data_IF_066767684700
#
_entry.id   IF_066767684700
#
_cell.length_a   1.000
_cell.length_b   1.000
_cell.length_c   1.000
_cell.angle_alpha   90.00
_cell.angle_beta   90.00
_cell.angle_gamma   90.00
#
_symmetry.space_group_name_H-M   'P 1'
#
loop_
_entity.id
_entity.type
_entity.pdbx_description
1 polymer ?
#
# COMPACT_ATOMS: atom_id res chain seq x y z
N UNK A 1 -46.20 -39.18 -87.09
CA UNK A 1 -47.04 -38.81 -86.41
C UNK A 1 -46.25 -37.77 -85.68
N UNK A 2 -46.79 -36.43 -85.95
CA UNK A 2 -45.79 -35.10 -84.92
C UNK A 2 -47.18 -33.93 -84.03
N UNK A 3 -46.86 -34.09 -83.41
CA UNK A 3 -46.97 -32.46 -82.59
C UNK A 3 -47.01 -32.74 -80.72
N UNK A 4 -45.99 -31.36 -80.91
CA UNK A 4 -46.25 -31.32 -79.06
C UNK A 4 -47.29 -30.75 -78.33
N UNK A 5 -47.42 -30.83 -76.97
CA UNK A 5 -48.00 -29.68 -76.66
C UNK A 5 -47.86 -29.81 -75.13
N UNK A 6 -48.04 -28.37 -74.56
CA UNK A 6 -47.46 -27.41 -73.46
C UNK A 6 -48.81 -28.02 -72.16
N UNK A 7 -48.06 -28.11 -70.64
CA UNK A 7 -49.23 -27.20 -69.58
C UNK A 7 -47.99 -27.64 -68.66
N UNK A 8 -47.26 -26.76 -67.69
CA UNK A 8 -48.00 -25.58 -66.57
C UNK A 8 -48.65 -26.08 -65.14
N UNK A 9 -48.07 -25.49 -64.18
CA UNK A 9 -48.64 -24.68 -62.80
C UNK A 9 -49.17 -26.41 -62.07
N UNK A 10 -48.10 -25.99 -60.94
CA UNK A 10 -48.50 -25.84 -59.34
C UNK A 10 -49.91 -26.34 -58.85
N UNK A 11 -49.67 -27.36 -57.40
CA UNK A 11 -50.30 -27.17 -56.20
C UNK A 11 -49.77 -28.13 -55.32
N UNK A 12 -50.02 -27.10 -54.14
CA UNK A 12 -49.26 -28.41 -53.05
C UNK A 12 -50.42 -28.98 -51.98
N UNK A 13 -50.09 -29.84 -51.37
CA UNK A 13 -50.40 -30.29 -49.77
C UNK A 13 -50.18 -31.77 -49.14
N UNK A 14 -49.07 -31.75 -48.05
CA UNK A 14 -48.95 -32.25 -47.00
C UNK A 14 -48.90 -33.38 -46.77
N UNK A 15 -48.41 -34.10 -45.25
CA UNK A 15 -48.66 -35.63 -44.78
C UNK A 15 -47.52 -36.24 -45.24
N UNK A 16 -46.48 -36.90 -44.73
CA UNK A 16 -46.52 -37.56 -43.45
C UNK A 16 -45.20 -37.67 -42.97
N UNK A 17 -45.22 -37.92 -41.42
CA UNK A 17 -44.14 -37.54 -40.24
C UNK A 17 -43.26 -38.75 -40.38
N UNK A 18 -41.98 -38.45 -39.50
CA UNK A 18 -41.08 -39.50 -38.97
C UNK A 18 -40.64 -40.55 -39.87
N UNK A 19 -39.04 -40.82 -39.96
CA UNK A 19 -38.07 -41.01 -38.81
C UNK A 19 -36.87 -41.00 -38.83
N UNK A 20 -36.02 -40.46 -38.28
CA UNK A 20 -34.29 -40.90 -38.11
C UNK A 20 -33.24 -40.31 -39.44
N UNK A 21 -31.85 -40.07 -39.60
CA UNK A 21 -30.86 -39.54 -38.53
C UNK A 21 -30.50 -38.43 -39.21
N UNK A 22 -29.20 -37.90 -38.38
CA UNK A 22 -28.85 -37.45 -37.40
C UNK A 22 -28.60 -35.98 -36.96
N UNK A 23 -29.37 -35.08 -35.63
CA UNK A 23 -28.88 -33.73 -35.45
C UNK A 23 -27.34 -33.68 -35.44
N UNK A 24 -27.34 -32.52 -36.31
CA UNK A 24 -26.00 -31.32 -36.15
C UNK A 24 -26.97 -30.91 -35.10
N UNK A 25 -26.24 -30.54 -33.98
CA UNK A 25 -26.53 -29.37 -33.06
C UNK A 25 -25.31 -28.77 -32.91
N UNK A 26 -25.84 -27.27 -33.48
CA UNK A 26 -24.94 -26.15 -33.55
C UNK A 26 -24.42 -26.07 -32.52
N UNK A 27 -23.28 -26.41 -31.60
CA UNK A 27 -22.30 -25.52 -30.64
C UNK A 27 -21.91 -24.45 -31.67
N UNK A 28 -22.80 -23.24 -31.12
CA UNK A 28 -22.04 -21.97 -31.01
C UNK A 28 -20.98 -22.05 -29.97
N UNK A 29 -20.13 -22.18 -30.77
CA UNK A 29 -18.92 -22.30 -29.73
C UNK A 29 -18.83 -20.47 -29.69
N UNK A 30 -18.55 -20.22 -28.39
CA UNK A 30 -18.98 -18.94 -27.62
C UNK A 30 -17.58 -17.86 -27.91
N UNK A 31 -18.19 -17.16 -28.79
CA UNK A 31 -16.80 -16.36 -29.08
C UNK A 31 -15.80 -15.72 -28.13
N UNK A 32 -14.57 -16.45 -28.46
CA UNK A 32 -13.05 -15.62 -28.48
C UNK A 32 -12.92 -15.29 -27.10
N UNK A 33 -12.89 -16.35 -25.67
CA UNK A 33 -11.73 -16.20 -24.90
C UNK A 33 -10.45 -15.82 -25.01
N UNK A 34 -10.01 -15.35 -25.88
CA UNK A 34 -8.77 -14.26 -25.71
C UNK A 34 -8.45 -13.84 -24.90
N UNK A 35 -7.78 -14.17 -23.80
CA UNK A 35 -7.15 -14.21 -23.43
C UNK A 35 -5.56 -14.06 -23.42
N UNK A 36 -5.20 -13.02 -23.86
CA UNK A 36 -3.98 -12.82 -24.55
C UNK A 36 -2.89 -12.73 -23.21
N UNK A 37 -2.74 -13.66 -22.71
CA UNK A 37 -1.70 -13.94 -21.19
C UNK A 37 -0.32 -13.26 -22.15
N UNK A 38 -0.20 -12.33 -21.94
CA UNK A 38 0.90 -11.19 -22.07
C UNK A 38 2.28 -12.04 -21.16
N UNK A 39 3.29 -12.39 -21.73
CA UNK A 39 3.87 -12.49 -21.53
C UNK A 39 5.27 -11.72 -21.51
N UNK A 40 5.45 -10.93 -20.62
CA UNK A 40 6.27 -9.60 -20.45
C UNK A 40 7.39 -10.09 -20.17
N UNK A 41 8.85 -9.23 -21.00
CA UNK A 41 10.08 -9.89 -20.50
C UNK A 41 10.33 -8.59 -19.86
N UNK A 42 11.50 -8.50 -18.89
CA UNK A 42 12.53 -7.90 -18.64
C UNK A 42 13.87 -8.01 -19.44
N UNK A 43 14.85 -7.59 -18.82
CA UNK A 43 16.50 -7.99 -19.46
C UNK A 43 16.79 -9.51 -19.19
N UNK A 44 16.49 -9.83 -17.53
CA UNK A 44 16.37 -10.79 -16.59
C UNK A 44 15.58 -11.88 -16.46
N UNK A 45 14.22 -11.50 -16.73
CA UNK A 45 12.96 -12.28 -16.19
C UNK A 45 12.24 -12.40 -17.59
N UNK A 46 11.51 -13.52 -17.72
CA UNK A 46 10.24 -13.39 -17.86
C UNK A 46 8.75 -13.93 -17.30
N UNK A 47 7.85 -12.88 -17.14
CA UNK A 47 6.75 -12.91 -16.49
C UNK A 47 5.72 -12.28 -16.87
N UNK A 48 4.30 -12.61 -15.78
CA UNK A 48 2.84 -12.68 -16.60
C UNK A 48 1.87 -11.59 -15.38
N UNK A 49 1.34 -10.26 -16.24
CA UNK A 49 0.72 -9.54 -15.15
C UNK A 49 -0.63 -10.32 -15.23
N UNK A 50 -0.92 -10.40 -14.23
CA UNK A 50 -2.38 -10.76 -13.50
C UNK A 50 -3.12 -9.80 -13.12
N UNK A 51 -4.33 -9.71 -13.33
CA UNK A 51 -5.11 -8.83 -12.40
C UNK A 51 -6.23 -9.15 -11.85
N UNK A 52 -5.56 -9.15 -10.50
CA UNK A 52 -6.31 -9.76 -8.95
C UNK A 52 -7.65 -9.31 -8.87
N UNK A 53 -7.83 -8.11 -9.15
CA UNK A 53 -9.12 -7.41 -8.06
C UNK A 53 -8.92 -5.56 -9.44
N UNK A 54 -10.01 -5.02 -9.37
CA UNK A 54 -10.33 -3.62 -9.82
C UNK A 54 -10.97 -2.70 -9.04
N UNK A 55 -11.13 -1.31 -8.87
CA UNK A 55 -12.35 -1.02 -8.22
C UNK A 55 -11.73 -0.44 -6.84
N UNK A 56 -10.19 -0.27 -6.70
CA UNK A 56 -9.84 0.23 -5.86
C UNK A 56 -9.91 2.19 -5.95
N UNK A 57 -9.44 2.68 -5.34
CA UNK A 57 -9.00 3.99 -5.21
C UNK A 57 -7.92 4.50 -4.43
N UNK A 58 -6.78 4.68 -5.41
CA UNK A 58 -5.84 5.11 -4.99
C UNK A 58 -5.11 4.19 -3.48
N UNK A 59 -5.22 2.93 -4.18
CA UNK A 59 -4.18 1.70 -3.01
C UNK A 59 -2.73 2.16 -2.67
N UNK A 60 -2.12 1.87 -1.73
CA UNK A 60 -1.01 1.88 -1.30
C UNK A 60 -0.11 1.40 -0.95
N UNK A 61 -0.60 0.10 0.43
CA UNK A 61 0.15 -0.90 0.71
C UNK A 61 -0.95 -1.94 0.58
N UNK A 62 -0.47 -3.34 0.38
CA UNK A 62 -0.58 -4.77 0.63
C UNK A 62 -0.01 -5.43 1.58
N UNK A 63 -1.32 -6.47 2.65
CA UNK A 63 -0.61 -7.44 3.73
C UNK A 63 -1.50 -8.69 3.22
N UNK A 64 -0.53 -9.58 3.32
CA UNK A 64 -1.51 -10.70 2.86
C UNK A 64 -1.73 -11.42 4.49
N UNK A 65 -3.29 -11.83 4.81
CA UNK A 65 -3.34 -12.73 5.76
C UNK A 65 -2.67 -13.81 5.40
N UNK A 66 -2.89 -14.90 6.81
CA UNK A 66 -2.15 -16.06 6.43
C UNK A 66 -3.64 -17.04 6.21
N UNK A 67 -4.56 -16.70 5.68
CA UNK A 67 -5.32 -17.44 4.75
C UNK A 67 -5.97 -17.01 3.44
N UNK A 68 -4.99 -16.03 3.08
CA UNK A 68 -4.43 -15.94 1.67
C UNK A 68 -5.52 -14.74 1.15
N UNK A 69 -6.32 -14.16 2.75
CA UNK A 69 -6.83 -12.83 1.78
C UNK A 69 -6.34 -11.19 1.92
N UNK A 70 -6.47 -10.75 1.16
CA UNK A 70 -6.05 -9.26 1.26
C UNK A 70 -6.21 -8.20 1.86
N UNK A 71 -5.17 -7.51 2.46
CA UNK A 71 -5.68 -6.17 3.24
C UNK A 71 -4.96 -5.23 1.88
N UNK A 72 -5.50 -4.50 1.81
CA UNK A 72 -5.38 -2.83 0.74
C UNK A 72 -6.07 -1.47 1.47
N UNK A 73 -4.60 -1.19 1.70
CA UNK A 73 -4.99 0.69 2.27
C UNK A 73 -5.46 1.46 1.03
N UNK A 74 -6.54 2.15 0.83
CA UNK A 74 -6.87 2.96 0.17
C UNK A 74 -6.33 4.63 0.44
N UNK A 75 -5.76 5.62 0.18
CA UNK A 75 -5.11 7.17 0.51
C UNK A 75 -6.65 7.72 1.14
N UNK A 76 -7.53 7.77 0.31
CA UNK A 76 -8.93 8.43 1.15
C UNK A 76 -9.52 7.69 2.33
N UNK A 77 -8.97 7.20 3.21
CA UNK A 77 -9.04 7.20 4.71
C UNK A 77 -9.80 5.50 4.40
N UNK A 78 -9.43 4.09 3.68
CA UNK A 78 -10.52 2.94 3.81
C UNK A 78 -9.44 1.96 3.38
N UNK A 79 -9.41 0.49 4.68
CA UNK A 79 -8.85 -0.43 4.83
C UNK A 79 -9.90 -1.14 3.38
N UNK A 80 -9.11 -2.05 3.09
CA UNK A 80 -10.14 -2.78 2.50
C UNK A 80 -9.72 -4.53 2.46
N UNK A 81 -10.36 -5.15 2.15
CA UNK A 81 -10.28 -6.41 1.90
C UNK A 81 -10.38 -7.37 0.42
N UNK A 82 -9.40 -7.64 0.33
CA UNK A 82 -10.00 -8.74 -1.01
C UNK A 82 -9.95 -10.21 -0.12
N UNK A 83 -11.21 -11.01 -0.75
CA UNK A 83 -11.21 -12.67 -0.57
C UNK A 83 -11.46 -13.42 -1.98
N UNK A 84 -10.97 -14.27 -2.06
CA UNK A 84 -10.62 -15.17 -2.66
C UNK A 84 -10.70 -14.08 -4.38
N UNK A 85 -10.24 -13.47 -4.67
CA UNK A 85 -9.74 -12.34 -5.42
C UNK A 85 -11.00 -11.18 -5.90
N UNK A 86 -12.06 -11.47 -4.78
CA UNK A 86 -13.25 -10.31 -5.11
C UNK A 86 -13.00 -9.58 -3.97
N UNK A 87 -13.08 -7.79 -4.43
CA UNK A 87 -13.14 -7.01 -3.86
C UNK A 87 -14.38 -6.38 -2.69
N UNK A 88 -14.07 -7.05 -1.83
CA UNK A 88 -15.45 -6.74 -0.26
C UNK A 88 -15.96 -5.62 -0.71
N UNK A 89 -17.38 -5.43 -0.64
CA UNK A 89 -17.93 -4.01 -1.39
C UNK A 89 -17.82 -2.53 -0.31
N UNK A 90 -17.81 -3.49 1.06
CA UNK A 90 -17.79 -2.68 2.23
C UNK A 90 -16.21 -2.41 2.93
N UNK A 91 -15.59 -1.34 3.55
CA UNK A 91 -14.49 -0.99 3.73
C UNK A 91 -14.51 -1.65 5.16
N UNK A 92 -13.70 -2.10 5.93
CA UNK A 92 -13.20 -2.30 7.10
C UNK A 92 -13.58 -1.34 8.17
N UNK A 93 -14.00 -0.96 9.05
CA UNK A 93 -14.01 -0.21 9.70
C UNK A 93 -13.32 -0.39 11.19
N UNK A 94 -13.21 0.65 11.75
CA UNK A 94 -12.17 1.38 13.02
C UNK A 94 -11.06 1.99 12.80
N UNK A 95 -11.09 2.59 11.30
CA UNK A 95 -10.05 3.34 10.47
C UNK A 95 -10.00 4.71 11.17
N UNK A 96 -9.23 5.82 11.77
CA UNK A 96 -9.39 6.87 12.59
C UNK A 96 -10.10 7.96 11.25
N UNK A 97 -10.49 9.17 11.56
CA UNK A 97 -9.99 10.32 10.77
C UNK A 97 -8.78 9.90 10.08
N UNK A 98 -8.52 10.43 8.99
CA UNK A 98 -7.87 10.63 8.05
C UNK A 98 -7.37 11.72 7.28
N UNK A 99 -6.38 12.60 7.64
CA UNK A 99 -6.24 14.02 6.25
C UNK A 99 -5.90 13.47 5.06
N UNK A 100 -7.10 13.36 4.10
CA UNK A 100 -6.78 13.05 3.03
C UNK A 100 -6.79 14.46 1.96
N UNK A 101 -5.27 14.99 1.55
CA UNK A 101 -4.90 15.98 0.62
C UNK A 101 -3.72 15.61 0.05
N UNK A 102 -3.44 16.29 -1.05
CA UNK A 102 -1.97 16.06 -1.69
C UNK A 102 -1.41 14.46 -1.98
N UNK A 103 -0.67 14.65 -1.02
CA UNK A 103 0.22 13.56 -1.16
C UNK A 103 -0.44 12.07 0.07
N UNK A 104 -0.94 12.93 1.68
CA UNK A 104 -1.74 12.38 2.09
C UNK A 104 -2.45 11.16 2.24
N UNK A 105 -2.49 10.68 3.23
CA UNK A 105 -3.57 9.43 3.47
C UNK A 105 -3.78 8.39 4.39
N UNK A 106 -4.23 7.36 4.57
CA UNK A 106 -3.79 5.98 4.88
C UNK A 106 -3.27 5.35 3.88
N UNK A 107 -1.87 4.79 4.39
CA UNK A 107 -0.95 4.55 3.82
C UNK A 107 -0.18 3.14 4.23
N UNK A 108 0.85 2.83 4.75
CA UNK A 108 0.93 1.47 5.08
C UNK A 108 0.19 0.35 5.87
N UNK A 109 0.16 -1.10 5.82
CA UNK A 109 -0.55 -1.40 6.53
C UNK A 109 0.31 -2.89 6.59
N UNK A 110 0.85 -3.71 7.82
CA UNK A 110 1.54 -4.43 8.18
C UNK A 110 0.60 -5.40 9.05
N UNK A 111 0.78 -6.56 9.10
CA UNK A 111 0.42 -7.44 10.33
C UNK A 111 1.70 -7.90 11.24
N UNK A 112 1.53 -7.48 12.39
CA UNK A 112 2.54 -7.97 13.66
C UNK A 112 2.88 -9.58 12.91
N UNK A 113 4.06 -9.61 14.09
CA UNK A 113 5.14 -11.16 13.11
C UNK A 113 3.96 -12.08 13.66
N UNK A 114 3.76 -12.01 15.10
CA UNK A 114 2.74 -12.61 15.82
C UNK A 114 0.88 -12.81 15.50
N UNK A 115 1.02 -12.54 14.26
CA UNK A 115 -0.40 -12.07 14.24
C UNK A 115 -1.59 -12.91 14.30
N UNK A 116 -0.98 -14.64 13.84
CA UNK A 116 -2.17 -15.34 14.52
C UNK A 116 -2.55 -15.92 15.73
N UNK A 117 -1.54 -15.38 16.21
CA UNK A 117 -2.16 -15.48 17.83
C UNK A 117 -2.77 -14.37 18.48
N UNK A 118 -2.39 -12.65 17.93
CA UNK A 118 -2.85 -11.95 18.39
C UNK A 118 -3.90 -11.13 17.62
N UNK A 119 -3.58 -11.19 16.16
CA UNK A 119 -4.76 -10.43 15.01
C UNK A 119 -4.34 -8.78 15.18
N UNK A 120 -3.43 -8.49 15.71
CA UNK A 120 -2.60 -6.88 15.69
C UNK A 120 -2.67 -6.79 14.09
N UNK A 121 -2.68 -5.53 13.65
CA UNK A 121 -2.10 -4.69 12.09
C UNK A 121 -1.81 -3.72 13.04
N UNK A 122 -0.93 -3.53 11.87
CA UNK A 122 -0.03 -1.87 12.09
C UNK A 122 -0.68 -1.33 11.13
N UNK A 123 -0.77 0.28 11.05
CA UNK A 123 -0.75 0.93 9.83
C UNK A 123 -0.39 2.47 10.22
N UNK A 124 -0.18 2.95 8.72
CA UNK A 124 -0.29 4.76 9.07
C UNK A 124 -0.58 5.60 8.57
N UNK A 125 -1.13 6.79 8.76
CA UNK A 125 -1.75 7.04 8.72
C UNK A 125 -1.35 8.84 8.35
N UNK A 126 -1.82 9.62 7.74
CA UNK A 126 -1.57 11.31 7.82
C UNK A 126 -2.67 11.48 9.17
N UNK A 127 -2.46 11.53 10.06
CA UNK A 127 -3.30 11.85 11.10
C UNK A 127 -3.91 13.67 11.23
N UNK A 128 -5.22 14.12 11.29
CA UNK A 128 -5.65 15.61 10.94
C UNK A 128 -5.32 16.19 12.61
N UNK A 129 -5.16 16.96 12.32
CA UNK A 129 -4.92 18.05 13.62
C UNK A 129 -6.26 18.70 13.76
N UNK A 130 -6.81 19.50 15.17
CA UNK A 130 -8.43 19.56 15.40
C UNK A 130 -9.09 20.36 15.01
N UNK A 131 -7.94 21.50 13.81
CA UNK A 131 -8.45 22.84 13.08
C UNK A 131 -8.62 22.21 11.86
N UNK A 132 -8.79 20.80 11.30
CA UNK A 132 -8.66 20.32 10.11
C UNK A 132 -7.81 21.09 8.72
N UNK A 133 -7.05 21.97 9.39
CA UNK A 133 -6.39 22.88 8.23
C UNK A 133 -4.24 22.53 7.81
N UNK A 134 -4.34 21.59 9.27
CA UNK A 134 -2.94 20.59 9.03
C UNK A 134 -3.30 19.27 9.18
N UNK A 135 -2.19 18.36 8.77
CA UNK A 135 -2.06 16.89 9.45
C UNK A 135 -0.61 16.39 9.89
N UNK A 136 0.06 15.14 10.15
CA UNK A 136 0.71 14.53 10.52
C UNK A 136 1.35 13.38 10.27
N UNK A 137 2.62 12.91 10.19
CA UNK A 137 2.64 10.98 10.31
C UNK A 137 2.18 10.58 11.50
N UNK A 138 1.29 9.61 11.20
CA UNK A 138 1.13 9.15 12.78
C UNK A 138 1.10 7.44 12.12
N UNK A 139 1.43 6.15 13.05
CA UNK A 139 1.46 4.95 13.35
C UNK A 139 0.60 4.83 14.17
N UNK A 140 -0.53 3.78 14.39
CA UNK A 140 -1.72 3.02 14.80
C UNK A 140 -1.22 1.71 14.67
N UNK A 141 -2.07 0.85 15.80
CA UNK A 141 -2.39 -0.57 15.99
C UNK A 141 -3.53 -0.96 15.87
N UNK A 142 -4.55 -1.73 16.18
CA UNK A 142 -5.61 -2.41 16.02
C UNK A 142 -5.71 -3.71 15.63
N UNK A 143 -6.54 -4.49 16.23
CA UNK A 143 -7.05 -5.76 16.56
C UNK A 143 -7.95 -6.23 15.20
N UNK A 144 -7.71 -7.12 14.53
CA UNK A 144 -8.54 -7.22 13.69
C UNK A 144 -9.56 -8.18 13.36
N UNK A 145 -10.94 -8.32 13.41
CA UNK A 145 -11.84 -8.91 13.64
C UNK A 145 -12.26 -9.13 12.45
N UNK A 146 -11.71 -9.71 10.94
CA UNK A 146 -12.39 -9.94 10.41
C UNK A 146 -13.53 -8.78 9.38
N UNK A 147 -14.28 -7.61 9.74
CA UNK A 147 -14.63 -6.94 9.54
C UNK A 147 -14.71 -5.45 10.28
N UNK A 148 -13.89 -5.17 11.41
CA UNK A 148 -13.91 -3.94 11.68
C UNK A 148 -11.72 -4.41 12.42
N UNK A 149 -11.21 -3.02 12.34
CA UNK A 149 -10.25 -2.87 13.85
C UNK A 149 -11.16 -2.46 15.08
N UNK A 150 -10.44 -3.15 16.30
CA UNK A 150 -10.91 -2.62 17.76
C UNK A 150 -9.78 -2.47 18.15
N UNK A 151 -9.98 -1.73 19.52
CA UNK A 151 -8.80 -1.58 20.25
C UNK A 151 -7.75 -0.56 19.48
N UNK A 152 -8.08 0.35 18.44
CA UNK A 152 -7.24 1.34 18.07
C UNK A 152 -6.17 2.19 18.87
N UNK A 153 -5.23 2.49 19.03
CA UNK A 153 -4.58 3.05 19.55
C UNK A 153 -3.18 3.81 18.70
N UNK A 154 -3.10 4.57 18.69
CA UNK A 154 -1.83 5.51 18.15
C UNK A 154 -0.46 5.35 18.93
N UNK A 155 0.38 4.33 18.24
CA UNK A 155 1.81 3.84 18.89
C UNK A 155 2.73 5.11 18.45
N UNK A 156 2.86 5.70 17.76
CA UNK A 156 3.77 6.90 17.08
C UNK A 156 2.58 8.48 16.49
N UNK A 157 2.91 9.57 16.87
CA UNK A 157 2.55 10.61 15.99
C UNK A 157 3.42 11.76 16.25
N UNK A 158 4.15 12.17 14.64
CA UNK A 158 5.04 12.72 14.20
C UNK A 158 5.05 14.35 15.05
N UNK A 159 6.19 15.32 14.95
CA UNK A 159 5.98 16.14 15.21
C UNK A 159 7.18 16.98 14.13
N UNK A 160 7.06 18.20 13.57
CA UNK A 160 5.63 18.86 13.32
C UNK A 160 4.33 18.53 12.81
N UNK A 161 3.15 19.16 13.31
CA UNK A 161 2.23 18.91 12.27
C UNK A 161 2.36 19.96 10.85
N UNK A 162 2.22 19.66 10.35
CA UNK A 162 2.44 20.28 8.44
C UNK A 162 0.94 21.17 8.14
N UNK A 163 1.54 21.60 7.41
CA UNK A 163 0.19 22.55 6.46
C UNK A 163 0.05 22.13 5.33
N UNK A 164 0.92 21.75 4.54
CA UNK A 164 1.91 21.03 3.47
C UNK A 164 1.33 19.55 3.11
N UNK A 165 0.63 19.17 2.19
CA UNK A 165 0.07 17.30 1.98
C UNK A 165 1.36 16.75 1.19
N UNK A 166 2.72 17.13 2.15
CA UNK A 166 3.96 16.31 1.36
C UNK A 166 4.88 16.07 2.33
N UNK A 167 5.65 14.94 0.94
CA UNK A 167 6.58 14.06 2.63
C UNK A 167 6.47 13.47 3.38
N UNK A 168 5.23 12.79 3.52
CA UNK A 168 5.05 11.64 5.20
C UNK A 168 5.92 10.70 5.13
N UNK A 169 6.90 9.96 4.52
CA UNK A 169 7.65 9.05 4.40
C UNK A 169 6.66 7.31 4.74
N UNK A 170 5.96 7.32 5.98
CA UNK A 170 5.09 6.18 6.11
C UNK A 170 5.54 4.63 6.27
N UNK A 171 6.46 4.01 6.28
CA UNK A 171 6.76 2.43 5.95
C UNK A 171 6.63 2.13 7.02
N UNK A 172 6.45 0.90 7.49
CA UNK A 172 6.60 0.17 8.76
C UNK A 172 7.13 -1.42 8.69
N UNK A 173 8.07 -1.38 9.36
CA UNK A 173 8.76 -2.39 9.48
C UNK A 173 9.26 -3.34 10.80
N UNK A 174 8.87 -4.54 10.86
CA UNK A 174 9.41 -5.19 12.27
C UNK A 174 11.00 -5.77 12.14
N UNK A 175 11.18 -6.21 13.25
CA UNK A 175 12.75 -6.57 13.18
C UNK A 175 12.79 -8.49 13.70
N UNK A 176 11.23 -8.65 14.50
CA UNK A 176 10.93 -9.53 14.89
C UNK A 176 11.84 -10.09 16.45
N UNK A 177 12.53 -8.97 16.48
CA UNK A 177 12.98 -8.50 18.14
C UNK A 177 12.17 -8.40 19.17
N UNK A 178 10.95 -7.76 18.64
CA UNK A 178 10.28 -6.81 19.84
C UNK A 178 10.40 -5.41 19.01
N UNK A 179 10.61 -5.16 18.10
CA UNK A 179 10.79 -3.54 17.55
C UNK A 179 10.35 -3.50 16.26
N UNK A 180 9.52 -2.26 16.12
CA UNK A 180 9.22 -1.80 15.04
C UNK A 180 10.06 -0.43 14.17
N UNK A 181 10.39 -0.27 13.51
CA UNK A 181 10.38 0.58 12.55
C UNK A 181 9.49 1.55 11.92
N UNK A 182 9.99 2.77 12.06
CA UNK A 182 8.47 3.65 11.18
C UNK A 182 9.40 4.98 10.10
N UNK A 183 9.02 5.06 9.20
CA UNK A 183 9.66 6.14 8.24
C UNK A 183 8.50 7.41 8.41
N UNK A 184 9.37 8.00 8.56
CA UNK A 184 9.03 9.76 8.55
C UNK A 184 10.18 10.26 7.03
N UNK A 185 9.01 11.04 6.21
CA UNK A 185 9.49 12.17 5.07
C UNK A 185 9.76 13.52 6.26
N UNK A 186 10.59 14.61 5.26
CA UNK A 186 10.67 15.72 5.81
C UNK A 186 9.65 17.20 6.16
N UNK A 187 8.30 16.01 5.44
CA UNK A 187 7.00 16.69 5.75
C UNK A 187 7.44 17.37 4.81
N UNK A 188 7.37 17.76 3.74
CA UNK A 188 7.61 19.07 3.06
C UNK A 188 7.67 20.71 3.35
N UNK A 189 8.63 20.39 4.45
CA UNK A 189 8.45 21.54 5.39
C UNK A 189 9.28 22.29 5.10
N UNK A 190 8.77 23.77 4.31
CA UNK A 190 9.46 25.29 3.70
C UNK A 190 10.67 25.61 4.49
N UNK A 191 11.66 25.87 4.18
CA UNK A 191 12.63 26.37 4.36
C UNK A 191 13.67 27.22 3.37
N UNK A 192 13.52 28.69 4.05
CA UNK A 192 14.22 30.07 3.08
C UNK A 192 15.32 29.42 2.39
N UNK A 193 15.24 29.73 1.17
CA UNK A 193 16.47 28.91 0.74
C UNK A 193 18.05 30.38 1.07
N UNK A 194 18.23 31.02 1.61
CA UNK A 194 18.98 31.91 2.22
C UNK A 194 19.30 30.50 3.98
N UNK A 195 18.33 30.02 4.13
CA UNK A 195 18.46 29.12 5.51
C UNK A 195 19.79 28.10 5.53
N UNK A 196 20.36 27.68 6.55
CA UNK A 196 21.54 27.36 6.50
C UNK A 196 20.61 25.46 6.60
N UNK A 197 21.51 24.79 5.94
CA UNK A 197 21.27 23.24 5.55
C UNK A 197 21.25 22.31 6.30
N UNK A 198 22.27 22.72 7.27
CA UNK A 198 22.31 22.19 8.54
C UNK A 198 21.36 22.28 9.73
N UNK A 199 20.43 23.57 9.29
CA UNK A 199 19.66 23.90 10.60
C UNK A 199 18.42 23.32 10.13
N UNK A 200 17.84 22.69 8.56
CA UNK A 200 17.12 22.29 8.26
C UNK A 200 16.12 21.44 9.27
N UNK A 201 14.71 21.06 9.33
CA UNK A 201 14.44 20.23 10.32
C UNK A 201 14.51 18.72 9.88
N UNK A 202 14.82 18.17 8.59
CA UNK A 202 15.48 17.09 8.71
C UNK A 202 17.10 16.83 9.60
N UNK A 203 17.66 17.83 9.68
CA UNK A 203 18.66 17.78 11.00
C UNK A 203 19.11 18.48 12.11
N UNK A 204 17.28 18.37 12.60
CA UNK A 204 17.31 18.30 14.04
C UNK A 204 16.56 17.79 14.29
N UNK A 205 17.44 16.95 15.40
CA UNK A 205 17.03 15.31 16.55
C UNK A 205 15.81 16.25 17.62
N UNK A 206 15.52 17.48 17.15
CA UNK A 206 13.89 18.17 18.13
C UNK A 206 12.56 17.41 17.86
N UNK A 207 13.05 17.12 16.61
CA UNK A 207 11.30 16.98 15.80
C UNK A 207 11.67 15.49 15.16
N UNK A 208 10.60 15.36 14.56
CA UNK A 208 10.77 13.86 13.39
C UNK A 208 10.16 14.14 11.89
N UNK A 209 10.60 15.33 11.34
CA UNK A 209 11.31 15.61 10.05
C UNK A 209 11.90 14.74 9.32
N UNK A 210 11.89 13.82 8.20
CA UNK A 210 13.22 13.24 7.63
C UNK A 210 13.79 12.26 8.53
N UNK A 211 12.96 11.85 9.59
CA UNK A 211 13.49 10.13 10.40
C UNK A 211 13.24 9.07 9.97
N UNK A 212 13.93 8.12 10.45
CA UNK A 212 13.41 6.50 11.11
C UNK A 212 13.54 6.52 12.24
N UNK A 213 12.13 5.95 13.32
CA UNK A 213 12.24 6.38 14.31
C UNK A 213 12.10 4.47 14.51
N UNK A 214 12.77 4.28 15.44
CA UNK A 214 12.53 2.70 16.24
C UNK A 214 11.79 2.59 17.19
N UNK A 215 10.91 2.19 17.75
CA UNK A 215 9.79 1.93 19.16
C UNK A 215 10.21 0.32 19.38
N UNK A 216 9.55 0.05 20.79
CA UNK A 216 8.83 -1.36 21.00
C UNK A 216 7.89 -1.05 20.21
N UNK A 217 7.03 -2.91 19.78
CA UNK A 217 6.07 -3.23 19.51
C UNK A 217 4.16 -2.03 19.76
N UNK A 218 4.40 -2.51 21.26
CA UNK A 218 3.47 -1.24 21.95
C UNK A 218 3.70 0.30 22.18
N UNK A 219 4.54 1.10 20.61
CA UNK A 219 4.95 2.54 20.91
C UNK A 219 6.18 3.13 22.15
N UNK A 220 6.23 2.09 23.32
CA UNK A 220 7.40 2.52 24.32
C UNK A 220 8.66 2.61 23.52
N UNK A 221 9.42 3.80 24.39
CA UNK A 221 10.71 3.94 23.65
C UNK A 221 12.10 2.98 23.73
N UNK A 222 13.00 1.99 22.85
CA UNK A 222 13.79 1.05 23.31
C UNK A 222 14.70 2.48 23.89
N UNK A 223 15.22 1.35 25.36
CA UNK A 223 16.30 2.48 26.09
C UNK A 223 17.35 2.34 25.71
N UNK A 224 17.67 1.43 24.72
CA UNK A 224 19.43 1.84 23.93
C UNK A 224 19.47 2.58 22.55
N UNK A 225 18.15 3.33 22.27
CA UNK A 225 18.32 4.20 21.04
C UNK A 225 19.33 5.23 21.20
N UNK A 226 19.47 5.45 20.29
CA UNK A 226 20.93 6.02 20.07
C UNK A 226 20.79 7.27 20.43
N UNK A 227 19.88 8.48 20.69
CA UNK A 227 19.33 9.76 21.18
C UNK A 227 19.11 9.66 22.45
N UNK A 228 18.45 8.63 23.30
CA UNK A 228 17.72 8.72 24.54
C UNK A 228 18.70 9.41 25.38
N UNK A 229 19.61 9.31 25.75
CA UNK A 229 20.07 10.53 26.38
C UNK A 229 21.01 11.93 26.17
N UNK A 230 20.56 12.20 24.64
CA UNK A 230 20.73 13.61 24.18
C UNK A 230 19.90 14.50 24.28
N UNK A 231 20.45 15.63 25.19
CA UNK A 231 19.42 16.62 25.78
C UNK A 231 19.11 17.66 24.29
N UNK A 232 17.29 17.40 24.35
CA UNK A 232 16.39 18.02 23.77
C UNK A 232 16.28 17.30 22.29
N UNK A 233 16.79 15.89 22.03
CA UNK A 233 16.28 14.95 21.13
C UNK A 233 15.11 14.32 21.08
N UNK A 234 14.59 13.79 20.33
CA UNK A 234 13.39 12.93 20.21
C UNK A 234 14.62 11.26 20.57
N UNK A 235 14.13 10.75 21.98
CA UNK A 235 14.44 9.52 22.04
C UNK A 235 13.93 8.56 21.41
N UNK A 236 13.03 7.85 20.32
CA UNK A 236 12.39 7.70 19.05
C UNK A 236 13.15 7.44 17.94
N UNK A 237 14.05 8.35 17.77
CA UNK A 237 14.82 8.82 16.62
C UNK A 237 15.92 7.32 16.46
N UNK A 238 16.55 6.87 15.46
CA UNK A 238 16.95 5.82 14.94
C UNK A 238 17.48 6.35 13.79
N UNK A 239 17.40 7.26 13.00
CA UNK A 239 18.50 7.57 11.77
C UNK A 239 17.67 8.87 11.14
N UNK A 240 18.11 9.96 10.96
CA UNK A 240 18.02 11.19 10.62
C UNK A 240 18.68 11.81 9.45
N UNK A 241 18.16 12.81 8.50
CA UNK A 241 18.45 13.20 7.59
C UNK A 241 18.15 12.82 6.26
N UNK A 242 17.20 12.01 5.77
CA UNK A 242 16.24 11.59 5.47
C UNK A 242 15.41 12.70 4.69
N UNK A 243 14.73 12.46 3.26
CA UNK A 243 13.68 13.12 2.92
C UNK A 243 12.39 12.58 2.38
N UNK A 244 12.22 11.13 1.84
CA UNK A 244 10.93 11.14 1.33
C UNK A 244 11.23 9.69 0.99
N UNK A 245 11.20 8.56 2.28
CA UNK A 245 11.17 7.39 2.34
C UNK A 245 9.88 6.88 1.55
N UNK A 246 9.93 6.00 0.67
CA UNK A 246 8.43 5.13 0.44
C UNK A 246 8.72 3.85 0.56
N UNK A 247 9.73 3.14 0.25
CA UNK A 247 9.93 1.94 0.64
C UNK A 247 10.91 1.61 1.89
N UNK A 248 10.63 0.83 2.67
CA UNK A 248 11.59 0.29 3.69
C UNK A 248 11.40 -1.62 4.06
N UNK A 249 12.42 -1.99 4.18
CA UNK A 249 12.42 -3.38 4.80
C UNK A 249 13.54 -3.70 5.59
N UNK A 250 13.22 -4.77 6.45
CA UNK A 250 13.84 -5.87 6.98
C UNK A 250 14.71 -6.69 6.04
N UNK A 251 15.90 -7.15 6.07
CA UNK A 251 16.05 -8.39 5.02
C UNK A 251 16.43 -9.52 5.84
N UNK A 252 15.82 -10.60 5.59
CA UNK A 252 15.54 -11.41 6.28
C UNK A 252 16.35 -12.44 6.66
N UNK A 253 17.29 -12.04 5.88
CA UNK A 253 18.73 -13.10 5.69
C UNK A 253 19.94 -12.30 6.83
N UNK A 254 20.17 -11.38 6.77
CA UNK A 254 20.54 -10.43 7.37
C UNK A 254 19.99 -9.66 8.69
N UNK A 255 19.05 -9.61 8.70
CA UNK A 255 18.67 -8.56 9.70
C UNK A 255 18.60 -7.33 9.73
N UNK A 256 19.74 -6.79 8.42
CA UNK A 256 19.81 -5.39 7.80
C UNK A 256 18.73 -4.48 8.00
N UNK A 257 18.28 -3.60 8.03
CA UNK A 257 17.33 -2.62 8.06
C UNK A 257 17.64 -1.84 6.45
N UNK A 258 16.66 -1.78 5.69
CA UNK A 258 16.89 -1.04 3.85
C UNK A 258 15.62 -0.23 3.67
N UNK A 259 16.17 0.85 2.93
CA UNK A 259 14.98 1.79 2.53
C UNK A 259 15.74 2.72 1.19
N UNK A 260 14.40 2.96 0.63
CA UNK A 260 14.49 3.98 -0.63
C UNK A 260 13.85 5.05 -0.13
N UNK A 261 14.24 6.42 -1.00
CA UNK A 261 13.46 7.51 -0.88
C UNK A 261 13.94 8.27 -1.90
N UNK A 262 12.94 9.03 -2.16
CA UNK A 262 13.25 10.25 -3.75
C UNK A 262 13.75 11.47 -3.15
N UNK A 263 14.41 11.33 -4.57
CA UNK A 263 15.58 12.83 -4.34
C UNK A 263 14.71 14.00 -4.38
N UNK A 264 15.18 14.98 -4.45
CA UNK A 264 14.59 16.48 -5.20
C UNK A 264 13.90 16.64 -6.91
N UNK A 265 15.19 16.50 -7.68
CA UNK A 265 14.23 16.39 -8.77
C UNK A 265 14.87 15.23 -9.61
N UNK A 266 16.35 14.54 -9.05
CA UNK A 266 17.05 13.48 -9.62
C UNK A 266 17.31 12.82 -8.13
N UNK A 267 18.13 11.55 -7.82
CA UNK A 267 18.83 11.20 -6.80
C UNK A 267 17.93 10.77 -6.00
N UNK A 268 17.54 9.71 -6.45
CA UNK A 268 16.70 8.78 -5.68
C UNK A 268 17.82 7.68 -5.15
N UNK A 269 17.74 7.60 -4.00
CA UNK A 269 18.74 6.43 -3.14
C UNK A 269 18.19 5.39 -2.46
N UNK A 270 19.31 4.13 -2.42
CA UNK A 270 18.78 2.94 -1.34
C UNK A 270 19.69 3.08 -0.35
N UNK A 271 18.98 3.36 0.92
CA UNK A 271 20.47 3.32 1.98
C UNK A 271 20.35 1.97 3.03
N UNK A 272 21.07 1.49 3.48
CA UNK A 272 21.44 0.67 4.17
C UNK A 272 21.46 1.92 6.19
N UNK A 273 20.80 1.40 6.57
CA UNK A 273 19.76 1.80 8.09
C UNK A 273 20.48 1.69 9.27
N UNK A 274 21.34 2.72 9.74
CA UNK A 274 22.31 2.44 10.87
C UNK A 274 21.66 3.07 12.32
N UNK A 275 21.88 2.65 13.03
CA UNK A 275 21.83 3.23 14.38
C UNK A 275 22.77 4.75 14.53
N UNK A 276 21.95 5.98 14.88
CA UNK A 276 22.21 7.07 14.73
C UNK A 276 22.90 7.82 13.81
N UNK A 277 23.00 7.16 12.45
CA UNK A 277 23.77 7.94 11.41
C UNK A 277 22.35 9.08 10.89
N UNK A 278 23.42 10.35 10.09
CA UNK A 278 22.49 10.80 9.79
C UNK A 278 23.16 10.75 7.93
N UNK A 279 21.96 10.55 7.08
CA UNK A 279 21.66 10.18 5.64
C UNK A 279 22.02 11.39 4.33
N UNK A 280 22.36 12.56 5.20
CA UNK A 280 22.54 13.56 5.15
C UNK A 280 21.56 15.18 4.22
N UNK A 281 20.36 14.60 3.84
CA UNK A 281 19.07 15.59 3.50
C UNK A 281 19.55 16.65 4.90
N UNK A 282 19.29 17.90 3.73
CA UNK A 282 19.30 18.37 2.90
C UNK A 282 20.60 19.20 2.31
N UNK A 283 21.92 18.52 3.41
CA UNK A 283 23.68 19.62 3.39
C UNK A 283 24.23 19.27 2.54
#
# INVERSE_FOLDING_TARGET
>A
MIKVKRNQLITSLLIIMQLMFVGVSNAQVNRNDYSYTMINQSEYYIFRLVKVVEGLKHPWSLAFLPNGDMLVTERPGRLRIIRNGVLDPEPIGGIPPVWYLGRAGLLDVVLHPDFENNQLIYFTYSKPHENGEQGTMAAARGRFTGRNLVDVEDIFVAHPWADRPGHFGSRIAFDGNGHVFISTGDMSIVVPEEFPRDQNPAQDLSNHAGTIVRLNEDGSVPADNPFVNTPGARPEIWSYGHRNIQGMTIDSESGELWAIEHGPSNGDELNHIRKGLNYGWPV
#
